data_IF_756000519253
#
_entry.id   IF_756000519253
#
_cell.length_a   1.000
_cell.length_b   1.000
_cell.length_c   1.000
_cell.angle_alpha   90.00
_cell.angle_beta   90.00
_cell.angle_gamma   90.00
#
_symmetry.space_group_name_H-M   'P 1'
#
loop_
_entity.id
_entity.type
_entity.pdbx_description
1 polymer ?
#
# COMPACT_ATOMS: atom_id res chain seq x y z
N UNK A 1 5.34 -10.71 -9.44
CA UNK A 1 5.88 -11.05 -8.08
C UNK A 1 3.91 -11.23 -7.39
N UNK A 2 4.19 -12.12 -6.69
CA UNK A 2 2.69 -12.28 -6.15
C UNK A 2 2.88 -11.93 -4.88
N UNK A 3 1.67 -10.72 -4.15
CA UNK A 3 2.24 -10.81 -2.69
C UNK A 3 0.99 -10.51 -2.09
N UNK A 4 0.66 -11.67 -0.66
CA UNK A 4 -0.54 -11.77 -0.39
C UNK A 4 0.06 -11.72 1.27
N UNK A 5 -0.82 -10.55 1.52
CA UNK A 5 -1.09 -10.14 3.24
C UNK A 5 -1.88 -11.50 4.16
N UNK A 6 -1.45 -12.26 4.50
CA UNK A 6 -1.62 -13.49 5.10
C UNK A 6 -1.54 -13.27 6.48
N UNK A 7 -2.53 -12.93 7.00
CA UNK A 7 -2.51 -12.84 8.64
C UNK A 7 -1.18 -13.15 8.91
N UNK A 8 -0.19 -11.66 9.27
CA UNK A 8 0.68 -11.52 10.06
C UNK A 8 1.93 -12.69 9.29
N UNK A 9 2.14 -13.01 8.11
CA UNK A 9 2.91 -14.21 7.41
C UNK A 9 3.03 -13.73 5.81
N UNK A 10 4.01 -13.06 5.90
CA UNK A 10 4.50 -13.24 4.36
C UNK A 10 4.80 -14.04 3.58
N UNK A 11 3.57 -15.15 3.02
CA UNK A 11 4.32 -16.12 2.11
C UNK A 11 5.74 -16.14 1.12
N UNK A 12 7.07 -16.71 1.69
CA UNK A 12 8.00 -16.10 0.94
C UNK A 12 8.89 -16.02 1.77
N UNK A 13 8.73 -14.60 2.70
CA UNK A 13 10.06 -14.50 3.91
C UNK A 13 9.91 -14.74 5.54
N UNK A 14 10.93 -15.23 5.69
CA UNK A 14 10.72 -16.31 7.05
C UNK A 14 11.83 -14.81 8.11
N UNK A 15 11.68 -13.76 7.13
CA UNK A 15 12.58 -12.53 8.24
C UNK A 15 11.49 -11.71 8.70
N UNK A 16 12.20 -11.64 10.13
CA UNK A 16 11.55 -10.44 11.19
C UNK A 16 11.50 -9.18 10.68
N UNK A 17 10.52 -8.68 10.88
CA UNK A 17 10.01 -7.36 10.48
C UNK A 17 11.33 -6.15 10.76
N UNK A 18 11.94 -6.68 11.94
CA UNK A 18 13.34 -5.89 12.04
C UNK A 18 14.54 -6.07 11.00
N UNK A 19 14.86 -7.28 10.10
CA UNK A 19 15.43 -6.97 8.75
C UNK A 19 14.97 -6.92 7.61
N UNK A 20 13.48 -5.76 7.73
CA UNK A 20 12.71 -5.50 6.80
C UNK A 20 13.32 -3.94 6.82
N UNK A 21 13.73 -3.47 8.45
CA UNK A 21 14.17 -2.11 8.88
C UNK A 21 15.32 -2.26 8.45
N UNK A 22 16.40 -2.92 8.65
CA UNK A 22 17.87 -2.86 8.31
C UNK A 22 18.34 -3.15 6.95
N UNK A 23 16.62 -3.62 5.72
CA UNK A 23 17.04 -3.53 4.57
C UNK A 23 16.82 -1.92 3.86
N UNK A 24 15.98 -1.55 4.60
CA UNK A 24 15.64 0.58 4.07
C UNK A 24 16.99 0.58 4.70
N UNK A 25 17.54 0.45 5.70
CA UNK A 25 18.70 1.78 5.84
C UNK A 25 19.93 0.98 5.00
N UNK A 26 20.04 -0.39 4.39
CA UNK A 26 20.76 -0.56 3.45
C UNK A 26 20.71 -0.13 2.23
N UNK A 27 19.45 0.22 1.77
CA UNK A 27 19.18 1.20 0.63
C UNK A 27 19.43 2.54 0.49
N UNK A 28 19.51 3.15 1.72
CA UNK A 28 19.96 4.59 1.80
C UNK A 28 18.56 5.17 2.06
N UNK A 29 17.69 4.02 2.35
CA UNK A 29 16.52 5.26 1.82
C UNK A 29 15.70 5.43 3.07
N UNK A 30 16.28 5.49 4.70
CA UNK A 30 15.87 5.91 5.90
C UNK A 30 15.14 7.05 5.79
N UNK A 31 15.43 8.60 4.96
CA UNK A 31 14.65 9.88 4.88
C UNK A 31 13.39 9.82 4.19
N UNK A 32 13.80 8.83 2.83
CA UNK A 32 12.51 8.65 1.64
C UNK A 32 11.74 8.38 2.94
N UNK A 33 12.02 7.11 3.27
CA UNK A 33 10.61 6.33 4.35
C UNK A 33 10.13 7.11 5.61
N UNK A 34 10.79 7.81 5.87
CA UNK A 34 10.68 9.13 7.15
C UNK A 34 9.09 10.03 6.10
N UNK A 35 9.84 10.50 5.36
CA UNK A 35 8.78 11.64 4.59
C UNK A 35 7.57 10.65 3.96
N UNK A 36 7.83 9.25 3.67
CA UNK A 36 6.55 8.48 3.40
C UNK A 36 5.82 8.25 4.71
N UNK A 37 6.23 8.20 5.60
CA UNK A 37 5.32 8.07 6.54
C UNK A 37 4.68 9.31 7.21
N UNK A 38 5.38 10.95 7.27
CA UNK A 38 4.42 11.73 7.57
C UNK A 38 3.60 12.12 6.40
N UNK A 39 3.35 11.59 5.14
CA UNK A 39 2.75 11.66 4.16
C UNK A 39 1.17 10.64 4.40
N UNK A 40 1.63 9.64 5.54
CA UNK A 40 0.51 8.97 5.77
C UNK A 40 0.06 9.26 6.93
N UNK A 41 0.27 10.90 7.82
CA UNK A 41 0.03 11.52 8.98
C UNK A 41 1.03 10.76 10.07
N UNK A 42 2.12 9.75 9.70
CA UNK A 42 2.63 9.34 10.75
C UNK A 42 3.77 10.23 11.06
N UNK A 43 4.03 10.54 12.28
CA UNK A 43 4.83 12.02 12.87
C UNK A 43 6.27 11.24 13.60
N UNK A 44 6.84 10.24 13.03
CA UNK A 44 8.16 10.03 13.59
C UNK A 44 9.50 10.49 12.92
N UNK A 45 10.36 10.62 13.26
CA UNK A 45 11.24 11.01 13.25
C UNK A 45 12.22 10.02 13.20
N UNK A 46 13.01 9.18 12.15
CA UNK A 46 13.99 8.24 12.62
C UNK A 46 15.49 8.46 11.60
N UNK A 47 15.77 7.67 12.64
CA UNK A 47 17.66 7.75 12.37
C UNK A 47 18.13 6.57 12.45
N UNK A 48 19.31 6.47 12.13
CA UNK A 48 20.35 5.10 11.92
C UNK A 48 21.11 5.03 12.94
N UNK A 49 21.07 3.63 14.23
CA UNK A 49 22.05 3.09 15.19
C UNK A 49 22.45 2.25 14.68
N UNK A 50 23.96 2.09 15.27
CA UNK A 50 24.88 0.87 14.86
C UNK A 50 24.39 -0.51 16.03
N UNK A 51 24.04 -1.06 16.10
CA UNK A 51 23.39 -2.08 17.15
C UNK A 51 24.02 -3.95 16.89
N UNK A 52 24.86 -4.02 17.54
CA UNK A 52 25.75 -5.40 17.64
C UNK A 52 26.33 -5.54 16.05
N UNK A 53 27.28 -4.30 15.39
CA UNK A 53 27.46 -4.47 14.12
C UNK A 53 26.14 -4.36 12.87
N UNK A 54 25.26 -3.86 13.12
CA UNK A 54 24.16 -3.80 12.44
C UNK A 54 23.47 -2.36 12.50
N UNK A 55 23.27 -1.77 11.45
CA UNK A 55 22.54 -1.02 11.25
C UNK A 55 20.87 -1.20 11.49
N UNK A 56 20.70 -0.77 12.44
CA UNK A 56 18.52 -0.28 12.76
C UNK A 56 18.38 0.93 12.53
N UNK A 57 17.31 0.99 12.80
CA UNK A 57 16.01 2.03 12.61
C UNK A 57 15.83 1.66 13.64
N UNK A 58 16.14 3.22 14.43
CA UNK A 58 15.45 4.05 15.42
C UNK A 58 14.50 5.18 15.32
N UNK A 59 14.05 4.73 16.16
CA UNK A 59 12.97 6.57 16.59
C UNK A 59 13.25 7.43 17.19
N UNK A 60 13.20 8.45 16.96
CA UNK A 60 13.82 9.78 18.27
C UNK A 60 13.02 10.45 18.28
N UNK A 61 12.64 10.47 19.65
CA UNK A 61 11.80 10.82 20.46
C UNK A 61 12.42 12.51 21.63
N UNK A 62 12.02 13.40 21.21
CA UNK A 62 12.72 14.46 21.94
C UNK A 62 14.46 14.24 21.93
N UNK A 63 14.98 13.92 23.10
CA UNK A 63 16.35 13.36 23.12
C UNK A 63 16.47 11.82 23.52
N UNK A 64 15.86 11.27 23.12
CA UNK A 64 15.85 9.75 23.45
C UNK A 64 15.19 8.99 22.35
N UNK A 65 15.90 7.64 21.86
CA UNK A 65 15.94 6.79 20.79
C UNK A 65 15.07 5.23 21.42
N UNK A 66 14.12 5.13 20.55
CA UNK A 66 13.52 4.21 20.76
C UNK A 66 13.63 3.14 19.54
N UNK A 67 13.82 1.91 19.81
CA UNK A 67 13.45 0.69 18.93
C UNK A 67 12.11 0.70 17.71
N UNK A 68 12.58 1.42 16.67
CA UNK A 68 11.35 1.98 15.76
C UNK A 68 10.43 0.79 15.72
N UNK A 69 10.38 -0.37 15.70
CA UNK A 69 9.58 -1.86 15.26
C UNK A 69 8.66 -2.10 16.97
N UNK A 70 9.33 -1.54 18.28
CA UNK A 70 8.75 -1.45 19.21
C UNK A 70 7.98 -0.32 19.65
N UNK A 71 7.22 0.54 18.89
CA UNK A 71 6.81 1.73 19.65
C UNK A 71 5.49 2.01 17.87
N UNK A 72 5.64 1.38 17.28
CA UNK A 72 5.03 1.57 16.19
C UNK A 72 3.87 0.58 16.14
N UNK A 73 2.22 0.98 15.81
CA UNK A 73 1.02 0.34 15.65
C UNK A 73 1.26 -0.74 14.45
N UNK A 74 0.33 -1.47 14.26
CA UNK A 74 0.46 -2.66 13.84
C UNK A 74 0.16 -1.91 12.02
N UNK A 75 -0.88 -1.05 12.08
CA UNK A 75 -0.97 -0.30 10.54
C UNK A 75 0.38 0.42 10.52
N UNK A 76 1.38 1.04 11.22
CA UNK A 76 2.48 1.60 10.52
C UNK A 76 3.32 0.39 10.55
N UNK A 77 3.42 -0.75 10.92
CA UNK A 77 4.15 -1.93 10.39
C UNK A 77 3.93 -2.24 9.03
N UNK A 78 2.41 -2.51 8.83
CA UNK A 78 2.00 -3.14 7.37
C UNK A 78 2.50 -1.60 6.91
N UNK A 79 2.40 -0.52 6.46
CA UNK A 79 3.11 0.16 5.95
C UNK A 79 4.64 0.46 5.57
N UNK A 80 5.43 -0.05 6.86
CA UNK A 80 6.93 -0.50 6.79
C UNK A 80 7.04 -1.41 5.48
N UNK A 81 6.06 -2.47 5.50
CA UNK A 81 6.05 -3.77 4.83
C UNK A 81 6.15 -2.91 3.16
N UNK A 82 4.75 -2.25 2.99
CA UNK A 82 4.59 -2.14 1.82
C UNK A 82 5.69 -1.58 1.67
N UNK A 83 6.35 -0.30 2.38
CA UNK A 83 7.30 0.77 1.79
C UNK A 83 8.41 -0.39 1.08
N UNK A 84 9.15 -0.81 2.20
CA UNK A 84 10.15 -2.23 1.50
C UNK A 84 9.81 -2.83 0.02
N UNK A 85 8.73 -3.64 -0.15
CA UNK A 85 8.15 -3.83 -1.24
C UNK A 85 8.29 -3.17 -2.64
N UNK A 86 7.29 -2.00 -2.02
CA UNK A 86 7.71 -0.64 -2.93
C UNK A 86 8.76 -0.20 -3.58
N UNK A 87 10.09 0.16 -2.65
CA UNK A 87 11.20 0.24 -3.51
C UNK A 87 11.87 -0.64 -4.33
N UNK A 88 11.06 -1.87 -4.14
CA UNK A 88 11.76 -3.30 -5.00
C UNK A 88 10.42 -3.32 -6.27
N UNK A 89 9.04 -2.74 -6.15
CA UNK A 89 8.10 -2.85 -7.12
C UNK A 89 8.88 -1.65 -8.18
N UNK A 90 10.14 -1.06 -8.81
CA UNK A 90 10.30 -0.08 -9.27
C UNK A 90 11.28 -1.18 -10.74
N UNK A 91 11.90 -2.13 -9.71
CA UNK A 91 12.64 -2.96 -10.97
C UNK A 91 11.36 -4.06 -11.60
N UNK A 92 10.13 -4.05 -11.02
CA UNK A 92 9.35 -4.85 -11.80
C UNK A 92 7.96 -4.28 -12.96
N UNK A 93 8.04 -5.14 -14.07
CA UNK A 93 7.37 -4.85 -15.29
C UNK A 93 5.51 -4.99 -14.54
N UNK A 94 5.63 -6.15 -13.96
CA UNK A 94 4.46 -5.99 -13.59
C UNK A 94 4.12 -6.86 -11.94
N UNK A 95 2.88 -6.17 -11.12
CA UNK A 95 2.98 -6.34 -9.83
C UNK A 95 1.68 -7.06 -9.77
N UNK A 96 0.86 -8.30 -8.75
CA UNK A 96 -0.61 -8.62 -8.07
C UNK A 96 -0.20 -8.57 -6.77
N UNK A 97 -0.99 -7.29 -6.18
CA UNK A 97 -1.49 -7.41 -4.73
C UNK A 97 -2.19 -7.89 -4.78
N UNK A 98 -2.96 -8.93 -3.68
CA UNK A 98 -3.92 -9.07 -3.61
C UNK A 98 -4.34 -9.10 -1.78
N UNK A 99 -6.11 -8.40 -1.84
CA UNK A 99 -6.65 -7.82 -0.69
C UNK A 99 -5.80 -6.50 0.42
N UNK A 100 -5.51 -6.20 -1.06
CA UNK A 100 -3.48 -5.18 -0.64
C UNK A 100 -3.57 -4.23 0.68
N UNK A 101 -5.65 -4.19 1.34
CA UNK A 101 -5.99 -3.06 1.82
C UNK A 101 -5.96 -3.82 3.63
N UNK A 102 -6.17 -5.54 3.70
CA UNK A 102 -6.43 -5.45 4.68
C UNK A 102 -6.23 -5.68 6.28
N UNK A 103 -5.19 -4.73 6.04
CA UNK A 103 -4.68 -4.15 7.57
C UNK A 103 -4.82 -2.56 7.59
N UNK A 104 -5.15 -2.03 6.39
CA UNK A 104 -5.45 -0.43 6.31
C UNK A 104 -6.83 0.57 6.76
N UNK A 105 -6.76 1.25 6.92
CA UNK A 105 -8.13 1.93 7.30
C UNK A 105 -7.81 3.04 6.24
N UNK A 106 -9.51 3.26 5.33
CA UNK A 106 -9.14 3.85 4.61
C UNK A 106 -8.19 4.75 4.10
N UNK A 107 -8.41 5.56 4.32
CA UNK A 107 -6.86 6.89 3.72
C UNK A 107 -5.30 5.89 4.07
N UNK A 108 -5.36 4.95 4.49
CA UNK A 108 -3.82 4.47 4.20
C UNK A 108 -3.59 3.51 2.83
N UNK A 109 -5.69 3.08 2.55
CA UNK A 109 -5.67 2.17 1.25
C UNK A 109 -5.41 2.79 0.50
N UNK A 110 -5.69 4.06 0.91
CA UNK A 110 -5.99 5.34 -0.88
C UNK A 110 -4.48 5.98 -0.74
N UNK A 111 -4.06 6.17 0.08
CA UNK A 111 -2.22 6.46 0.08
C UNK A 111 -1.48 5.13 -1.09
N UNK A 112 -1.67 4.30 -0.51
CA UNK A 112 -1.07 2.64 -1.18
C UNK A 112 -1.17 2.87 -2.38
N UNK A 113 -2.80 2.90 -2.89
CA UNK A 113 -2.66 3.61 -4.44
C UNK A 113 -2.23 4.53 -4.93
N UNK A 114 -2.59 5.96 -4.11
CA UNK A 114 -1.80 6.91 -4.64
C UNK A 114 0.18 6.63 -5.01
N UNK A 115 0.48 6.21 -3.90
CA UNK A 115 1.75 6.08 -4.03
C UNK A 115 2.50 4.95 -5.40
N UNK A 116 1.65 3.54 -5.62
CA UNK A 116 1.79 2.44 -5.99
C UNK A 116 1.57 3.15 -7.92
N UNK A 117 0.58 4.09 -8.03
CA UNK A 117 0.47 5.09 -9.34
C UNK A 117 1.45 6.03 -9.47
N UNK A 118 2.82 5.67 -9.18
CA UNK A 118 3.51 6.96 -9.23
C UNK A 118 4.90 5.45 -9.47
N UNK A 119 5.10 4.54 -10.27
CA UNK A 119 5.65 3.60 -10.11
C UNK A 119 5.72 4.17 -11.80
N UNK A 120 6.91 3.98 -12.28
CA UNK A 120 7.20 4.05 -13.90
C UNK A 120 7.34 3.21 -14.82
N UNK A 121 6.66 2.21 -15.97
CA UNK A 121 6.84 1.36 -16.25
C UNK A 121 6.05 0.52 -15.23
N UNK A 122 5.27 -0.08 -14.44
CA UNK A 122 5.63 -0.87 -13.80
C UNK A 122 3.59 -1.40 -13.95
N UNK A 123 3.15 -2.33 -14.49
CA UNK A 123 1.63 -2.42 -14.30
C UNK A 123 1.34 -2.94 -12.67
N UNK A 124 0.51 -1.86 -11.93
CA UNK A 124 -0.21 -2.83 -11.04
C UNK A 124 -1.28 -3.10 -10.84
N UNK A 125 -1.73 -4.80 -10.27
CA UNK A 125 -3.30 -4.70 -9.97
C UNK A 125 -3.64 -5.05 -8.35
N UNK A 126 -4.31 -4.58 -8.17
CA UNK A 126 -4.71 -4.67 -7.14
C UNK A 126 -6.11 -5.38 -7.01
N UNK A 127 -6.30 -5.97 -5.72
CA UNK A 127 -7.67 -6.70 -5.06
C UNK A 127 -8.28 -6.39 -4.17
N UNK A 128 -9.44 -5.62 -3.71
CA UNK A 128 -9.43 -5.30 -2.50
C UNK A 128 -11.48 -5.49 -2.58
N UNK A 129 -11.83 -5.50 -1.14
CA UNK A 129 -13.53 -5.95 -0.69
C UNK A 129 -13.65 -4.39 -0.56
N UNK A 130 -12.90 -3.59 -0.62
CA UNK A 130 -13.36 -2.21 0.24
C UNK A 130 -14.22 -1.16 -1.03
N UNK A 131 -15.48 -1.78 -1.08
CA UNK A 131 -15.93 -0.44 -2.08
C UNK A 131 -15.59 1.16 -2.14
N UNK A 132 -15.36 1.61 -0.73
CA UNK A 132 -14.90 2.84 -0.66
C UNK A 132 -13.81 3.53 -1.76
N UNK A 133 -13.20 2.80 -2.38
CA UNK A 133 -11.60 3.08 -3.00
C UNK A 133 -12.28 3.18 -4.16
N UNK A 134 -13.70 2.76 -4.26
CA UNK A 134 -14.21 3.51 -5.91
C UNK A 134 -14.37 4.72 -6.29
N UNK A 135 -13.22 5.26 -6.31
CA UNK A 135 -13.42 7.13 -6.28
C UNK A 135 -12.62 7.65 -8.17
N UNK A 136 -13.41 8.37 -8.64
CA UNK A 136 -12.70 9.02 -9.92
C UNK A 136 -11.29 9.70 -9.81
N UNK A 137 -11.60 10.14 -8.10
CA UNK A 137 -9.90 10.63 -7.94
C UNK A 137 -8.96 10.16 -7.77
N UNK A 138 -8.95 8.59 -7.09
CA UNK A 138 -8.72 7.81 -6.88
C UNK A 138 -7.65 6.85 -8.14
N UNK A 139 -8.51 6.71 -8.91
CA UNK A 139 -8.70 5.99 -10.72
C UNK A 139 -9.62 6.65 -11.58
N UNK A 140 -9.28 6.38 -12.74
CA UNK A 140 -10.05 6.42 -13.92
C UNK A 140 -11.35 5.03 -13.83
N UNK A 141 -12.09 5.21 -14.25
CA UNK A 141 -13.29 4.10 -14.26
C UNK A 141 -13.04 3.38 -14.59
N UNK A 142 -12.25 3.08 -16.09
CA UNK A 142 -11.66 1.97 -17.21
C UNK A 142 -10.65 1.37 -15.97
N UNK A 143 -9.79 1.66 -15.09
CA UNK A 143 -9.00 0.95 -14.43
C UNK A 143 -9.83 0.55 -13.20
N UNK A 144 -10.76 0.70 -12.72
CA UNK A 144 -11.42 -0.16 -11.91
C UNK A 144 -12.20 -1.76 -12.81
N UNK A 145 -12.69 -2.66 -12.08
CA UNK A 145 -12.51 -3.77 -12.77
C UNK A 145 -13.65 -4.63 -11.49
N UNK A 146 -14.98 -5.55 -12.10
CA UNK A 146 -15.63 -6.13 -11.21
C UNK A 146 -15.34 -7.82 -11.32
N UNK A 147 -14.59 -8.07 -10.19
CA UNK A 147 -15.07 -10.00 -9.87
C UNK A 147 -16.05 -10.43 -9.46
N UNK A 148 -16.67 -11.37 -10.50
CA UNK A 148 -17.43 -12.14 -10.07
C UNK A 148 -17.63 -13.39 -10.78
N UNK A 149 -18.36 -14.20 -10.20
CA UNK A 149 -18.34 -15.77 -10.92
C UNK A 149 -17.27 -16.29 -11.17
N UNK A 150 -15.73 -15.32 -11.48
CA UNK A 150 -14.93 -16.17 -12.23
C UNK A 150 -14.40 -15.43 -13.53
N UNK A 151 -15.62 -14.02 -13.97
CA UNK A 151 -14.96 -13.05 -15.10
C UNK A 151 -14.65 -11.69 -14.22
N UNK A 152 -14.21 -11.30 -15.34
CA UNK A 152 -13.55 -9.68 -14.61
C UNK A 152 -14.10 -8.61 -15.36
N UNK A 153 -14.69 -7.76 -14.96
CA UNK A 153 -15.42 -7.10 -16.57
C UNK A 153 -14.74 -5.45 -16.10
N UNK A 154 -14.63 -4.65 -17.18
CA UNK A 154 -14.61 -3.22 -16.77
C UNK A 154 -15.74 -2.63 -16.40
N UNK A 155 -15.43 -1.84 -15.18
CA UNK A 155 -17.13 -1.17 -14.68
C UNK A 155 -17.53 -0.23 -15.28
N UNK A 156 -16.49 0.34 -16.53
CA UNK A 156 -17.48 0.71 -17.60
C UNK A 156 -18.25 0.29 -18.28
N UNK A 157 -18.17 -1.24 -18.81
CA UNK A 157 -18.87 -1.86 -19.37
C UNK A 157 -19.61 -2.30 -19.00
N UNK A 158 -20.30 -2.29 -17.23
CA UNK A 158 -21.17 -2.86 -16.76
C UNK A 158 -22.33 -1.98 -16.48
N UNK A 159 -22.17 -0.74 -17.15
CA UNK A 159 -23.23 -0.05 -17.17
C UNK A 159 -23.60 1.06 -18.19
N UNK A 160 -24.87 1.33 -18.94
CA UNK A 160 -24.98 2.05 -20.43
C UNK A 160 -24.34 3.30 -19.89
N UNK A 161 -24.57 3.63 -19.15
CA UNK A 161 -24.01 5.38 -18.75
C UNK A 161 -22.49 5.54 -18.85
N UNK A 162 -22.46 6.63 -19.75
CA UNK A 162 -20.78 7.03 -20.02
C UNK A 162 -20.76 7.79 -18.40
N UNK A 163 -19.17 6.63 -18.40
CA UNK A 163 -18.92 7.21 -16.61
C UNK A 163 -18.02 8.52 -16.92
N UNK A 164 -18.10 9.69 -16.32
CA UNK A 164 -17.61 10.91 -16.04
C UNK A 164 -17.09 11.33 -14.85
N UNK A 165 -15.51 12.10 -14.52
CA UNK A 165 -15.36 12.10 -13.31
C UNK A 165 -16.30 12.44 -12.48
N UNK A 166 -17.22 13.39 -12.44
CA UNK A 166 -18.35 14.09 -11.75
C UNK A 166 -18.97 12.87 -10.82
N UNK A 167 -19.04 11.25 -11.55
CA UNK A 167 -20.10 10.55 -11.16
C UNK A 167 -19.11 9.95 -10.04
N UNK A 168 -20.15 9.53 -8.40
CA UNK A 168 -19.66 8.97 -7.64
C UNK A 168 -19.86 7.16 -7.63
N UNK A 169 -18.71 7.07 -8.49
CA UNK A 169 -18.88 5.47 -8.60
C UNK A 169 -19.28 4.60 -7.77
N UNK A 170 -18.95 4.78 -6.65
CA UNK A 170 -19.46 4.44 -5.20
C UNK A 170 -20.99 4.49 -4.83
N UNK A 171 -21.62 5.16 -4.95
CA UNK A 171 -22.80 5.43 -4.88
C UNK A 171 -23.76 4.86 -5.78
N UNK A 172 -22.93 5.04 -6.52
CA UNK A 172 -23.68 4.24 -8.24
C UNK A 172 -23.58 2.34 -8.11
N UNK A 173 -21.73 2.14 -7.42
CA UNK A 173 -22.06 0.55 -7.36
C UNK A 173 -23.07 0.14 -6.36
N UNK A 174 -23.52 0.84 -4.88
CA UNK A 174 -24.04 0.88 -3.58
C UNK A 174 -25.74 0.65 -4.18
N UNK A 175 -26.08 1.53 -5.50
CA UNK A 175 -26.97 1.60 -5.84
C UNK A 175 -27.57 0.42 -6.83
N UNK A 176 -26.15 -0.30 -7.22
CA UNK A 176 -26.63 -1.83 -8.05
C UNK A 176 -26.90 -1.44 -9.14
N UNK A 177 -25.90 0.18 -9.60
CA UNK A 177 -25.90 0.18 -11.21
C UNK A 177 -25.07 -0.04 -12.26
N UNK A 178 -23.66 -1.35 -11.62
CA UNK A 178 -23.27 -2.39 -12.12
C UNK A 178 -23.53 -3.89 -11.93
N UNK A 179 -24.55 -4.15 -11.51
CA UNK A 179 -24.89 -5.47 -11.26
C UNK A 179 -25.92 -5.63 -12.58
N UNK A 180 -25.54 -5.95 -13.93
CA UNK A 180 -26.57 -6.70 -14.72
C UNK A 180 -27.30 -7.76 -14.72
#
# INVERSE_FOLDING_TARGET
MFYSLDVNRYRGFKTGIEKIGSAIVKAGKTKEFEAFLQENNIRIRLEEKDVDGEKKLVARYQNRDFPFFRIISTGTKALTIFYYWYIKMEEASFVFMDEFDAFYHFELAESVVKTVRRLPGTQVILTTHNTDLLSNDLLRPDCFFWLDEGRISPLCDLTEKELRRAHNLQKMFKAGAFRG
#
